data_IF_783814235926
#
_entry.id   IF_783814235926
#
_cell.length_a   1.000
_cell.length_b   1.000
_cell.length_c   1.000
_cell.angle_alpha   90.00
_cell.angle_beta   90.00
_cell.angle_gamma   90.00
#
_symmetry.space_group_name_H-M   'P 1'
#
loop_
_entity.id
_entity.type
_entity.pdbx_description
1 polymer ?
#
# COMPACT_ATOMS: atom_id res chain seq x y z
N UNK A 1 -28.95 -19.01 1.39
CA UNK A 1 -30.03 -19.87 0.76
C UNK A 1 -29.60 -20.29 -0.79
N UNK A 2 -28.97 -19.41 -1.41
CA UNK A 2 -28.13 -20.01 -2.69
C UNK A 2 -27.67 -21.22 -2.84
N UNK A 3 -26.73 -22.15 -1.72
CA UNK A 3 -25.88 -22.80 -1.65
C UNK A 3 -25.81 -24.08 -1.57
N UNK A 4 -27.37 -24.41 -1.81
CA UNK A 4 -28.37 -25.72 -1.12
C UNK A 4 -29.04 -26.40 -2.13
N UNK A 5 -28.93 -25.71 -3.49
CA UNK A 5 -29.76 -25.96 -4.43
C UNK A 5 -29.49 -27.16 -5.65
N UNK A 6 -28.41 -27.62 -5.20
CA UNK A 6 -27.65 -28.45 -6.54
C UNK A 6 -27.80 -30.02 -5.92
N UNK A 7 -28.62 -30.71 -6.67
CA UNK A 7 -28.85 -31.99 -6.29
C UNK A 7 -27.44 -33.00 -6.54
N UNK A 8 -26.45 -32.52 -7.69
CA UNK A 8 -25.73 -33.23 -8.80
C UNK A 8 -23.99 -32.58 -7.59
N UNK A 9 -23.34 -33.90 -7.09
CA UNK A 9 -22.05 -33.03 -6.17
C UNK A 9 -20.90 -33.10 -7.76
N UNK A 10 -21.23 -33.25 -8.39
CA UNK A 10 -19.98 -33.24 -9.47
C UNK A 10 -20.82 -32.98 -11.08
N UNK A 11 -21.32 -31.51 -11.14
CA UNK A 11 -21.67 -31.37 -12.73
C UNK A 11 -20.57 -31.14 -13.85
N UNK A 12 -20.76 -31.26 -14.39
CA UNK A 12 -19.74 -30.83 -15.76
C UNK A 12 -19.39 -29.46 -15.74
N UNK A 13 -18.20 -29.19 -16.37
CA UNK A 13 -17.30 -28.20 -16.52
C UNK A 13 -18.18 -27.44 -17.59
N UNK A 14 -19.18 -27.81 -18.62
CA UNK A 14 -19.96 -26.81 -19.16
C UNK A 14 -21.08 -26.27 -18.43
N UNK A 15 -21.37 -27.24 -17.52
CA UNK A 15 -22.75 -26.12 -16.70
C UNK A 15 -22.00 -25.59 -15.62
N UNK A 16 -20.93 -26.15 -14.56
CA UNK A 16 -19.95 -24.65 -13.61
C UNK A 16 -20.04 -23.75 -14.00
N UNK A 17 -19.54 -23.33 -15.84
CA UNK A 17 -19.20 -22.41 -16.53
C UNK A 17 -20.40 -21.16 -17.17
N UNK A 18 -21.54 -22.20 -17.29
CA UNK A 18 -22.92 -21.68 -17.84
C UNK A 18 -22.77 -20.06 -18.04
N UNK A 19 -22.83 -20.21 -16.54
CA UNK A 19 -23.13 -18.31 -15.83
C UNK A 19 -21.53 -17.51 -16.03
N UNK A 20 -20.55 -18.52 -16.14
CA UNK A 20 -19.31 -17.32 -15.94
C UNK A 20 -19.49 -16.27 -16.35
N UNK A 21 -19.95 -15.69 -17.86
CA UNK A 21 -20.06 -14.11 -18.26
C UNK A 21 -21.11 -13.30 -17.92
N UNK A 22 -21.87 -13.70 -16.95
CA UNK A 22 -23.04 -13.54 -16.70
C UNK A 22 -22.50 -12.91 -15.39
N UNK A 23 -21.25 -12.90 -14.25
CA UNK A 23 -21.19 -13.00 -13.13
C UNK A 23 -20.11 -11.72 -13.13
N UNK A 24 -20.06 -10.98 -12.20
CA UNK A 24 -18.80 -9.84 -12.56
C UNK A 24 -17.52 -10.99 -11.88
N UNK A 25 -16.50 -11.18 -12.62
CA UNK A 25 -15.53 -12.00 -12.43
C UNK A 25 -14.65 -11.42 -11.84
N UNK A 26 -14.07 -11.26 -10.44
CA UNK A 26 -13.11 -10.58 -10.09
C UNK A 26 -11.46 -11.12 -10.14
N UNK A 27 -10.59 -10.19 -10.56
CA UNK A 27 -9.33 -10.46 -11.19
C UNK A 27 -8.87 -10.75 -9.95
N UNK A 28 -7.69 -11.87 -9.91
CA UNK A 28 -6.89 -12.74 -9.07
C UNK A 28 -6.22 -12.03 -8.26
N UNK A 29 -5.41 -10.97 -9.14
CA UNK A 29 -4.68 -9.95 -8.14
C UNK A 29 -5.64 -8.84 -7.59
N UNK A 30 -6.94 -8.38 -7.69
CA UNK A 30 -7.82 -8.13 -7.00
C UNK A 30 -7.80 -8.58 -5.61
N UNK A 31 -8.34 -9.88 -5.55
CA UNK A 31 -9.14 -10.95 -4.67
C UNK A 31 -7.83 -11.01 -3.39
N UNK A 32 -6.19 -11.39 -4.28
CA UNK A 32 -5.34 -11.10 -4.01
C UNK A 32 -4.73 -9.78 -2.87
N UNK A 33 -5.06 -9.01 -3.29
CA UNK A 33 -5.18 -7.63 -2.59
C UNK A 33 -6.14 -7.18 -1.22
N UNK A 34 -7.23 -7.60 -1.65
CA UNK A 34 -8.18 -7.64 -0.28
C UNK A 34 -8.10 -8.43 0.16
N UNK A 35 -7.50 -9.93 -0.07
CA UNK A 35 -7.45 -10.83 1.02
C UNK A 35 -5.33 -10.32 1.58
N UNK A 36 -5.09 -9.51 1.57
CA UNK A 36 -3.71 -8.59 1.81
C UNK A 36 -4.40 -7.42 2.86
N UNK A 37 -4.99 -6.56 2.37
CA UNK A 37 -5.59 -5.83 3.41
C UNK A 37 -6.77 -6.37 4.30
N UNK A 38 -7.59 -7.59 4.50
CA UNK A 38 -7.79 -8.15 5.52
C UNK A 38 -6.58 -8.52 6.57
N UNK A 39 -5.79 -9.61 5.97
CA UNK A 39 -4.28 -9.60 6.94
C UNK A 39 -4.00 -8.45 7.45
N UNK A 40 -3.84 -7.72 6.91
CA UNK A 40 -3.35 -6.33 8.03
C UNK A 40 -4.01 -5.65 8.52
N UNK A 41 -5.65 -5.42 8.53
CA UNK A 41 -6.54 -5.69 9.64
C UNK A 41 -6.50 -6.36 10.72
N UNK A 42 -6.23 -7.76 10.08
CA UNK A 42 -6.33 -8.53 11.40
C UNK A 42 -4.67 -8.71 12.42
N UNK A 43 -3.53 -7.84 11.53
CA UNK A 43 -2.58 -7.74 12.43
C UNK A 43 -1.71 -8.76 12.00
N UNK A 44 -1.66 -9.56 10.77
CA UNK A 44 -1.11 -10.79 10.00
C UNK A 44 -0.16 -10.15 9.29
N UNK A 45 0.92 -9.23 9.22
CA UNK A 45 1.45 -8.23 8.60
C UNK A 45 2.71 -9.29 7.58
N UNK A 46 2.79 -10.18 8.31
CA UNK A 46 4.09 -11.18 7.70
C UNK A 46 3.24 -11.67 6.66
N UNK A 47 2.32 -12.13 6.54
CA UNK A 47 1.59 -13.28 5.38
C UNK A 47 1.25 -11.77 4.18
N UNK A 48 0.86 -10.52 5.24
CA UNK A 48 0.14 -9.61 4.01
C UNK A 48 1.29 -9.25 3.28
N UNK A 49 2.86 -8.88 3.70
CA UNK A 49 3.67 -8.21 3.16
C UNK A 49 4.15 -9.52 2.05
N UNK A 50 4.42 -10.70 2.20
CA UNK A 50 4.41 -11.80 1.59
C UNK A 50 3.55 -11.88 -0.22
N UNK A 51 2.53 -11.65 0.49
CA UNK A 51 1.56 -10.94 -0.98
C UNK A 51 1.76 -9.98 -1.35
N UNK A 52 1.57 -8.81 -1.04
CA UNK A 52 2.17 -7.58 -1.81
C UNK A 52 3.77 -7.16 -2.21
N UNK A 53 4.38 -8.20 -2.26
CA UNK A 53 5.80 -8.37 -2.45
C UNK A 53 5.40 -9.03 -4.12
N UNK A 54 5.08 -10.10 -3.95
CA UNK A 54 4.34 -10.65 -5.15
C UNK A 54 3.39 -10.23 -5.77
N UNK A 55 2.12 -9.19 -5.52
CA UNK A 55 1.60 -8.06 -6.49
C UNK A 55 2.45 -6.99 -7.00
N UNK A 56 3.77 -6.77 -6.09
CA UNK A 56 4.77 -5.79 -6.56
C UNK A 56 3.75 -4.25 -6.08
N UNK A 57 2.96 -4.28 -5.10
CA UNK A 57 2.29 -3.41 -4.24
C UNK A 57 3.56 -2.50 -3.47
N UNK A 58 4.77 -1.62 -3.73
CA UNK A 58 5.26 -1.45 -2.90
C UNK A 58 4.85 -0.15 -1.93
N UNK A 59 3.81 0.53 -2.04
CA UNK A 59 3.43 1.30 -1.01
C UNK A 59 3.00 0.28 0.58
N UNK A 60 2.20 -0.44 0.38
CA UNK A 60 1.90 -1.43 0.96
C UNK A 60 3.00 -2.11 1.61
N UNK A 61 3.69 -3.13 0.78
CA UNK A 61 5.19 -3.68 1.28
C UNK A 61 5.90 -2.27 2.19
N UNK A 62 5.91 -1.35 1.63
CA UNK A 62 6.38 -0.20 2.90
C UNK A 62 5.96 0.17 4.55
N UNK A 63 4.92 0.57 4.02
CA UNK A 63 3.60 0.34 5.36
C UNK A 63 4.08 -0.63 5.99
N UNK A 64 3.82 -1.93 5.36
CA UNK A 64 3.93 -3.40 6.37
C UNK A 64 5.46 -3.44 6.73
N UNK A 65 6.48 -2.96 6.65
CA UNK A 65 8.05 -3.20 6.68
C UNK A 65 8.37 -2.56 7.76
N UNK A 66 7.28 -0.65 8.17
CA UNK A 66 7.34 -0.11 8.98
C UNK A 66 6.31 -0.12 10.48
N UNK A 67 5.51 -0.85 9.97
CA UNK A 67 4.83 -1.77 11.19
C UNK A 67 5.32 -2.72 11.79
N UNK A 68 6.37 -3.59 11.05
CA UNK A 68 7.05 -3.99 11.53
C UNK A 68 8.34 -3.71 12.08
N UNK A 69 8.28 -2.82 11.99
CA UNK A 69 9.57 -2.10 12.76
C UNK A 69 10.69 -2.45 11.89
N UNK A 70 11.07 -2.87 10.25
CA UNK A 70 12.11 -3.13 9.22
C UNK A 70 12.53 -1.83 8.56
N UNK A 71 13.01 -1.08 9.49
CA UNK A 71 13.25 0.39 8.76
C UNK A 71 13.92 -0.09 7.39
N UNK A 72 15.25 -0.39 8.18
CA UNK A 72 16.63 -0.52 6.98
C UNK A 72 15.70 -1.65 5.67
N UNK A 73 15.12 -2.26 6.18
CA UNK A 73 14.46 -2.70 4.61
C UNK A 73 13.90 -1.81 3.65
N UNK A 74 12.74 -0.75 4.77
CA UNK A 74 12.16 -0.41 4.05
C UNK A 74 13.00 0.73 3.17
N UNK A 75 14.02 1.43 4.10
CA UNK A 75 14.76 2.38 2.86
C UNK A 75 15.26 1.66 1.77
N UNK A 76 15.79 0.62 1.55
CA UNK A 76 16.45 0.11 0.73
C UNK A 76 15.63 0.07 -0.52
N UNK A 77 14.41 -1.16 -0.39
CA UNK A 77 13.83 -1.08 -1.37
C UNK A 77 13.16 0.38 -1.77
N UNK A 78 12.94 1.07 -0.95
CA UNK A 78 12.12 2.92 -1.27
C UNK A 78 13.14 3.19 -2.27
N UNK A 79 14.62 3.33 -1.87
CA UNK A 79 15.56 3.48 -2.99
C UNK A 79 15.67 2.46 -4.11
N UNK A 80 15.67 2.07 -4.24
CA UNK A 80 15.07 0.81 -5.67
C UNK A 80 14.49 1.29 -5.94
N UNK A 81 12.66 1.86 -5.51
CA UNK A 81 11.82 1.88 -6.29
C UNK A 81 11.95 3.34 -7.27
N UNK A 82 12.54 4.56 -6.16
CA UNK A 82 12.92 5.74 -6.01
C UNK A 82 13.75 5.82 -7.91
N UNK A 83 14.51 4.44 -8.16
CA UNK A 83 15.65 4.68 -9.25
C UNK A 83 14.38 4.84 -10.31
N UNK A 84 13.74 3.92 -10.28
CA UNK A 84 12.81 2.80 -11.66
C UNK A 84 12.14 4.41 -12.06
N UNK A 85 10.88 5.08 -10.70
CA UNK A 85 10.61 6.09 -11.28
C UNK A 85 10.27 6.78 -9.90
N UNK A 86 10.74 8.51 -10.13
CA UNK A 86 10.36 8.95 -8.36
C UNK A 86 9.28 9.33 -8.13
N UNK A 87 8.36 9.24 -7.78
CA UNK A 87 7.18 9.61 -7.42
C UNK A 87 7.12 10.20 -5.89
N UNK A 88 6.41 11.02 -6.01
CA UNK A 88 6.35 12.56 -4.67
C UNK A 88 5.69 11.38 -3.58
N UNK A 89 4.53 10.14 -3.11
CA UNK A 89 4.65 9.22 -1.99
C UNK A 89 5.74 8.37 -1.66
N UNK A 90 6.55 7.86 -2.78
CA UNK A 90 7.78 7.60 -2.54
C UNK A 90 9.02 8.41 -1.06
N UNK A 91 8.91 9.59 -1.90
CA UNK A 91 9.57 9.89 -1.09
C UNK A 91 9.10 10.66 0.19
N UNK A 92 8.01 11.02 0.37
CA UNK A 92 7.50 11.16 1.45
C UNK A 92 7.16 10.24 2.95
N UNK A 93 7.86 8.60 1.82
CA UNK A 93 7.95 7.54 2.92
C UNK A 93 9.00 7.29 3.17
N UNK A 94 10.19 7.93 1.89
CA UNK A 94 11.45 7.58 2.07
C UNK A 94 11.59 8.79 3.74
N UNK A 95 11.38 10.25 3.26
CA UNK A 95 11.70 11.21 4.45
C UNK A 95 10.56 10.56 6.16
N UNK A 96 9.79 9.59 6.19
CA UNK A 96 9.43 9.39 6.76
C UNK A 96 10.35 8.08 7.80
N UNK A 97 11.40 7.57 6.96
CA UNK A 97 11.86 6.59 7.30
C UNK A 97 13.29 7.06 8.22
N UNK A 98 13.87 7.89 7.32
CA UNK A 98 15.13 8.63 7.54
C UNK A 98 14.75 9.90 8.28
N UNK A 99 13.66 10.27 8.78
CA UNK A 99 13.70 11.34 9.34
C UNK A 99 14.20 12.75 8.88
N UNK A 100 14.66 12.73 7.30
CA UNK A 100 15.16 14.32 6.76
C UNK A 100 13.97 14.74 6.14
N UNK A 101 13.95 16.34 6.27
CA UNK A 101 12.86 17.17 5.76
C UNK A 101 12.98 17.25 4.39
N UNK A 102 14.22 17.34 3.62
CA UNK A 102 14.74 17.39 2.35
C UNK A 102 13.98 16.72 1.28
N UNK A 103 13.48 15.60 1.83
CA UNK A 103 12.45 14.32 0.76
C UNK A 103 11.58 14.93 0.88
N UNK A 104 10.34 15.65 2.01
CA UNK A 104 9.13 16.42 2.07
C UNK A 104 9.21 17.20 0.79
N UNK A 105 10.21 17.82 1.35
CA UNK A 105 10.17 19.25 0.36
C UNK A 105 10.13 19.43 -1.00
N UNK A 106 11.06 18.40 -1.73
CA UNK A 106 11.13 17.25 -2.35
C UNK A 106 9.68 17.10 -3.42
N UNK A 107 9.37 16.44 -2.63
CA UNK A 107 7.79 15.46 -2.97
C UNK A 107 7.04 16.57 -3.23
N UNK A 108 7.12 17.79 -2.46
CA UNK A 108 6.06 18.81 -2.53
C UNK A 108 6.23 19.48 -4.10
N UNK A 109 7.62 19.80 -4.13
CA UNK A 109 7.92 20.76 -5.46
C UNK A 109 7.41 19.77 -6.38
N UNK A 110 8.33 18.76 -6.81
CA UNK A 110 7.50 17.30 -7.84
C UNK A 110 6.13 17.15 -7.69
N UNK A 111 5.45 17.29 -7.01
CA UNK A 111 3.97 17.02 -7.31
C UNK A 111 3.43 18.60 -7.64
N UNK A 112 3.81 19.61 -7.27
CA UNK A 112 3.83 20.97 -7.88
C UNK A 112 2.76 21.22 -6.75
N UNK A 113 2.74 21.19 -5.62
CA UNK A 113 1.96 21.75 -4.36
C UNK A 113 1.03 20.84 -4.23
N UNK A 114 0.26 20.12 -4.77
CA UNK A 114 -0.43 18.84 -4.90
C UNK A 114 -0.54 17.91 -3.65
N UNK A 115 0.32 17.29 -3.34
CA UNK A 115 0.78 16.30 -2.61
C UNK A 115 0.29 16.54 -0.68
N UNK A 116 -1.14 16.78 -0.30
CA UNK A 116 -1.15 16.84 1.13
C UNK A 116 -0.80 16.09 2.16
N UNK A 117 0.09 14.77 1.50
CA UNK A 117 0.51 13.97 2.69
C UNK A 117 1.82 14.35 2.82
N UNK A 118 2.63 15.42 2.09
CA UNK A 118 3.91 15.82 1.79
C UNK A 118 3.43 17.03 3.44
N UNK A 119 2.73 17.76 3.03
CA UNK A 119 2.71 18.89 3.81
C UNK A 119 2.17 18.55 5.30
N UNK A 120 1.46 17.30 5.38
CA UNK A 120 0.99 16.87 6.32
C UNK A 120 2.20 16.15 7.20
N UNK A 121 3.24 15.60 6.61
CA UNK A 121 4.52 15.13 6.94
C UNK A 121 5.40 16.72 7.58
N UNK A 122 5.74 17.67 6.68
CA UNK A 122 6.20 18.95 6.98
C UNK A 122 5.87 19.38 8.38
N UNK A 123 4.54 19.24 8.26
CA UNK A 123 3.87 19.80 9.84
C UNK A 123 4.51 19.19 11.04
N UNK A 124 3.86 17.59 11.18
CA UNK A 124 4.21 16.78 11.85
C UNK A 124 5.48 16.53 12.27
N UNK A 125 5.99 16.61 10.98
CA UNK A 125 8.07 17.05 11.74
C UNK A 125 8.17 18.29 12.45
N UNK A 126 8.15 19.36 12.02
CA UNK A 126 8.27 20.58 12.71
C UNK A 126 7.74 20.24 14.06
N UNK A 127 6.17 20.21 14.61
CA UNK A 127 5.33 20.05 15.64
C UNK A 127 6.08 19.03 16.52
N UNK A 128 7.02 17.89 16.30
CA UNK A 128 7.72 17.34 17.31
C UNK A 128 8.89 17.09 17.63
N UNK A 129 9.45 18.76 16.44
CA UNK A 129 10.78 19.69 16.83
C UNK A 129 10.05 21.14 17.81
N UNK A 130 8.98 20.90 18.21
CA UNK A 130 8.65 22.08 19.29
C UNK A 130 8.30 23.75 18.18
N UNK A 131 8.50 23.63 16.91
CA UNK A 131 8.57 24.92 16.06
C UNK A 131 7.18 24.76 15.55
N UNK A 132 6.38 25.38 16.60
CA UNK A 132 4.80 25.21 16.16
C UNK A 132 4.72 26.39 14.97
N UNK A 133 5.35 27.72 15.57
CA UNK A 133 4.99 28.48 13.77
C UNK A 133 4.97 27.88 12.50
N UNK A 134 6.54 27.33 12.31
CA UNK A 134 6.45 26.41 10.90
C UNK A 134 5.50 25.06 10.75
N UNK A 135 5.23 25.20 11.28
CA UNK A 135 4.62 23.65 11.44
C UNK A 135 2.33 24.58 10.95
N UNK A 136 2.60 25.17 11.28
CA UNK A 136 1.05 26.19 11.21
C UNK A 136 1.17 26.67 9.89
N UNK A 137 2.46 27.11 8.92
CA UNK A 137 2.35 27.34 7.36
C UNK A 137 2.01 26.18 6.44
#
# INVERSE_FOLDING_TARGET
>A
ELIDQQDNKDPSSSFRLEYFHSTPVYPTWKLKSDIANIYVKLGLVNNALDLYLHLKKWSDVISCYQILKKLSLAEHVIREQLKIKETPDLLCSLGEVTDEFEYFERAWILSKERNGRAQRLMGKYYFNRGNYEKACE
#
